data_IF_432492658686
#
_entry.id   IF_432492658686
#
_cell.length_a   1.000
_cell.length_b   1.000
_cell.length_c   1.000
_cell.angle_alpha   90.00
_cell.angle_beta   90.00
_cell.angle_gamma   90.00
#
_symmetry.space_group_name_H-M   'P 1'
#
loop_
_entity.id
_entity.type
_entity.pdbx_description
1 polymer ?
#
# COMPACT_ATOMS: atom_id res chain seq x y z
N UNK A 1 7.72 2.24 19.25
CA UNK A 1 7.09 3.09 20.41
C UNK A 1 6.61 4.51 20.00
N UNK A 2 7.61 5.21 19.42
CA UNK A 2 7.92 6.97 18.83
C UNK A 2 6.42 7.39 18.13
N UNK A 3 6.18 6.51 17.51
CA UNK A 3 4.79 6.69 16.29
C UNK A 3 3.10 6.76 17.26
N UNK A 4 3.40 5.46 18.35
CA UNK A 4 2.31 5.69 19.12
C UNK A 4 1.47 6.83 19.66
N UNK A 5 2.21 7.23 20.26
CA UNK A 5 1.85 8.53 21.09
C UNK A 5 1.02 9.38 19.93
N UNK A 6 1.75 9.85 19.18
CA UNK A 6 0.63 10.71 17.82
C UNK A 6 0.10 10.15 17.29
N UNK A 7 -0.22 9.26 17.21
CA UNK A 7 -1.46 7.88 16.39
C UNK A 7 -2.35 8.35 17.19
N UNK A 8 -2.34 7.74 18.34
CA UNK A 8 -3.19 7.87 19.48
C UNK A 8 -4.16 9.08 19.85
N UNK A 9 -3.14 10.08 20.22
CA UNK A 9 -3.94 11.38 20.05
C UNK A 9 -4.36 11.89 18.78
N UNK A 10 -4.06 11.73 17.69
CA UNK A 10 -4.92 11.78 16.67
C UNK A 10 -6.29 11.18 16.46
N UNK A 11 -5.86 9.57 16.67
CA UNK A 11 -7.58 9.16 17.02
C UNK A 11 -8.57 9.53 17.96
N UNK A 12 -7.87 10.06 19.21
CA UNK A 12 -8.88 10.51 20.12
C UNK A 12 -9.29 12.10 19.63
N UNK A 13 -8.90 12.79 18.56
CA UNK A 13 -9.41 13.91 18.03
C UNK A 13 -10.67 13.25 16.91
N UNK A 14 -10.16 12.84 16.56
CA UNK A 14 -11.09 11.81 15.33
C UNK A 14 -12.54 11.03 15.90
N UNK A 15 -12.40 10.68 17.44
CA UNK A 15 -13.33 10.12 17.67
C UNK A 15 -14.24 11.09 18.69
N UNK A 16 -13.65 12.16 18.90
CA UNK A 16 -14.37 13.11 19.37
C UNK A 16 -15.63 14.06 17.83
N UNK A 17 -14.66 14.00 16.98
CA UNK A 17 -15.71 14.18 15.97
C UNK A 17 -16.90 13.04 14.96
N UNK A 18 -17.19 11.82 16.21
CA UNK A 18 -18.22 10.90 15.95
C UNK A 18 -17.49 9.98 15.00
N UNK A 19 -16.02 10.02 14.82
CA UNK A 19 -15.76 8.59 14.02
C UNK A 19 -15.36 7.24 14.82
N UNK A 20 -16.18 6.37 14.78
CA UNK A 20 -15.79 5.03 15.69
C UNK A 20 -15.19 3.51 14.83
N UNK A 21 -14.69 3.70 13.43
CA UNK A 21 -13.72 3.04 13.41
C UNK A 21 -12.80 2.95 12.38
N UNK A 22 -11.64 2.91 12.43
CA UNK A 22 -10.52 3.11 11.46
C UNK A 22 -10.41 1.64 10.76
N UNK A 23 -10.38 1.97 9.39
CA UNK A 23 -10.01 1.10 8.34
C UNK A 23 -8.79 0.81 7.82
N UNK A 24 -7.88 -0.15 7.88
CA UNK A 24 -6.89 -0.21 7.20
C UNK A 24 -6.80 -1.55 6.64
N UNK A 25 -4.94 -1.39 5.88
CA UNK A 25 -5.28 -2.27 4.66
C UNK A 25 -4.38 -3.66 4.98
N UNK A 26 -3.94 -3.70 5.73
CA UNK A 26 -3.26 -4.32 6.49
C UNK A 26 -3.79 -6.48 6.02
N UNK A 27 -2.55 -7.17 5.38
CA UNK A 27 -2.80 -8.23 4.77
C UNK A 27 -3.21 -9.01 5.74
N UNK A 28 -2.11 -9.75 6.20
CA UNK A 28 -1.27 -10.87 7.02
C UNK A 28 -0.59 -10.15 7.93
N UNK A 29 0.20 -9.36 8.25
CA UNK A 29 1.45 -8.83 9.01
C UNK A 29 0.52 -8.36 11.03
N UNK A 30 0.62 -9.79 11.07
CA UNK A 30 -0.14 -9.87 12.48
C UNK A 30 0.60 -8.76 13.42
N UNK A 31 1.48 -8.39 13.75
CA UNK A 31 2.39 -7.19 14.40
C UNK A 31 1.61 -6.02 14.23
N UNK A 32 1.11 -5.63 13.11
CA UNK A 32 0.66 -4.72 12.49
C UNK A 32 -0.98 -4.87 13.03
N UNK A 33 -1.64 -5.70 12.83
CA UNK A 33 -3.09 -5.70 13.40
C UNK A 33 -3.16 -5.38 14.80
N UNK A 34 -2.11 -5.89 15.76
CA UNK A 34 -2.19 -6.40 16.95
C UNK A 34 -1.90 -4.68 17.09
N UNK A 35 -0.91 -4.27 16.73
CA UNK A 35 -1.04 -2.20 17.16
C UNK A 35 -2.33 -1.56 16.55
N UNK A 36 -2.96 -1.86 15.45
CA UNK A 36 -3.73 -1.18 15.24
C UNK A 36 -5.40 -1.39 15.77
N UNK A 37 -5.27 -2.91 16.23
CA UNK A 37 -6.22 -2.84 17.30
C UNK A 37 -6.48 -2.23 19.03
N UNK A 38 -4.97 -1.85 19.11
CA UNK A 38 -4.56 -1.68 20.32
C UNK A 38 -4.88 -0.29 20.52
N UNK A 39 -3.98 0.76 19.34
CA UNK A 39 -4.77 1.99 18.99
C UNK A 39 -5.65 2.75 19.16
N UNK A 40 -6.65 1.38 18.30
CA UNK A 40 -8.25 2.33 18.31
C UNK A 40 -9.24 1.94 19.19
N UNK A 41 -8.58 1.00 20.70
CA UNK A 41 -9.40 0.26 21.31
C UNK A 41 -9.05 1.43 22.49
N UNK A 42 -7.63 2.04 22.75
CA UNK A 42 -7.24 3.13 23.68
C UNK A 42 -7.99 4.17 23.52
N UNK A 43 -9.03 4.50 22.49
CA UNK A 43 -9.65 5.94 22.25
C UNK A 43 -11.43 5.06 21.97
N UNK A 44 -11.64 4.15 22.20
CA UNK A 44 -12.81 3.54 21.70
C UNK A 44 -13.70 3.30 20.69
N UNK A 45 -12.30 3.15 19.59
CA UNK A 45 -12.45 3.07 18.67
C UNK A 45 -12.61 1.46 17.69
N UNK A 46 -13.21 0.95 17.00
CA UNK A 46 -12.84 -0.08 16.34
C UNK A 46 -11.83 -0.46 15.15
N UNK A 47 -11.16 -1.64 15.30
CA UNK A 47 -10.37 -1.37 14.26
C UNK A 47 -11.02 -2.45 12.75
N UNK A 48 -10.93 -1.99 11.42
CA UNK A 48 -11.41 -2.66 10.60
C UNK A 48 -10.42 -3.32 9.61
N UNK A 49 -9.88 -4.08 9.22
CA UNK A 49 -9.28 -4.75 8.23
C UNK A 49 -9.84 -5.90 7.58
N UNK A 50 -10.21 -4.98 6.11
CA UNK A 50 -11.36 -5.82 5.09
C UNK A 50 -10.13 -6.64 4.35
N UNK A 51 -9.16 -7.02 4.24
CA UNK A 51 -8.51 -7.62 3.45
C UNK A 51 -7.46 -8.92 4.13
N UNK A 52 -7.71 -8.87 5.05
CA UNK A 52 -7.21 -9.94 6.50
C UNK A 52 -7.52 -11.54 6.15
N UNK A 53 -6.00 -12.05 6.00
CA UNK A 53 -6.89 -13.09 5.40
C UNK A 53 -7.49 -13.67 4.05
N UNK A 54 -7.70 -12.74 3.04
CA UNK A 54 -8.00 -12.89 2.14
C UNK A 54 -7.16 -13.40 1.04
N UNK A 55 -5.91 -13.54 1.29
CA UNK A 55 -4.79 -13.65 0.14
C UNK A 55 -4.27 -12.58 -0.62
N UNK A 56 -2.99 -12.44 -0.48
CA UNK A 56 -2.59 -11.16 -1.20
C UNK A 56 -2.16 -10.86 -3.02
N UNK A 57 -2.49 -12.04 -3.05
CA UNK A 57 -2.50 -12.38 -4.59
C UNK A 57 -3.76 -11.82 -5.32
N UNK A 58 -5.13 -12.58 -4.75
CA UNK A 58 -6.10 -12.12 -4.71
C UNK A 58 -6.44 -10.77 -4.87
N UNK A 59 -6.21 -9.97 -3.52
CA UNK A 59 -6.29 -8.82 -3.18
C UNK A 59 -5.62 -8.27 -4.30
N UNK A 60 -4.50 -8.37 -4.83
CA UNK A 60 -3.66 -7.27 -5.97
C UNK A 60 -4.82 -7.82 -7.31
N UNK A 61 -5.80 -9.09 -7.43
CA UNK A 61 -5.78 -9.34 -8.82
C UNK A 61 -7.13 -8.30 -8.63
N UNK A 62 -8.04 -8.33 -7.64
CA UNK A 62 -9.23 -7.88 -7.02
C UNK A 62 -9.12 -6.23 -7.37
N UNK A 63 -7.98 -5.42 -6.66
CA UNK A 63 -7.63 -4.29 -7.28
C UNK A 63 -8.00 -3.85 -8.54
N UNK A 64 -7.07 -4.63 -9.83
CA UNK A 64 -6.83 -4.25 -10.86
C UNK A 64 -8.36 -4.70 -11.41
N UNK A 65 -9.01 -5.83 -11.35
CA UNK A 65 -10.21 -6.22 -11.95
C UNK A 65 -11.56 -4.70 -11.36
N UNK A 66 -11.49 -3.90 -10.24
CA UNK A 66 -12.03 -3.02 -9.86
C UNK A 66 -11.69 -1.64 -10.53
N UNK A 67 -10.88 -2.28 -11.43
CA UNK A 67 -10.25 -0.74 -12.69
C UNK A 67 -9.72 0.34 -11.67
N UNK A 68 -9.03 0.29 -10.65
CA UNK A 68 -7.98 0.93 -10.18
C UNK A 68 -6.56 0.74 -10.23
N UNK A 69 -6.07 1.81 -10.55
CA UNK A 69 -4.17 1.74 -11.09
C UNK A 69 -3.64 2.20 -10.25
N UNK A 70 -2.12 1.28 -10.14
CA UNK A 70 -1.62 2.34 -8.93
C UNK A 70 -0.35 1.70 -9.73
N UNK A 71 0.49 2.92 -10.00
CA UNK A 71 1.84 2.61 -10.33
C UNK A 71 3.12 2.55 -9.27
N UNK A 72 4.15 1.63 -9.58
CA UNK A 72 5.47 1.09 -8.60
C UNK A 72 6.34 2.71 -8.64
N UNK A 73 6.15 2.77 -7.39
CA UNK A 73 6.50 4.45 -7.35
C UNK A 73 8.28 4.01 -6.92
N UNK A 74 8.34 2.72 -5.62
CA UNK A 74 9.63 2.34 -5.22
C UNK A 74 9.79 0.77 -5.04
N UNK A 75 10.92 0.63 -5.26
CA UNK A 75 11.27 -1.05 -5.33
C UNK A 75 12.80 -1.19 -3.91
N UNK A 76 12.33 -2.45 -3.85
CA UNK A 76 13.92 -3.15 -3.04
C UNK A 76 14.84 -4.17 -4.23
N UNK A 77 16.13 -3.22 -3.98
CA UNK A 77 16.85 -3.54 -5.17
C UNK A 77 17.47 -5.22 -5.35
N UNK A 78 17.73 -5.71 -4.03
CA UNK A 78 17.90 -7.25 -3.56
C UNK A 78 16.87 -8.39 -4.04
N UNK A 79 15.78 -7.76 -3.91
CA UNK A 79 14.33 -8.78 -4.52
C UNK A 79 13.41 -8.09 -5.58
N UNK A 80 13.58 -6.93 -5.97
CA UNK A 80 12.84 -6.98 -7.51
C UNK A 80 13.41 -6.00 -8.39
N UNK A 81 13.54 -6.49 -9.84
CA UNK A 81 14.01 -6.15 -10.72
C UNK A 81 13.48 -4.63 -10.98
N UNK A 82 14.77 -3.69 -11.81
CA UNK A 82 14.39 -2.57 -11.96
C UNK A 82 13.42 -2.33 -13.14
N UNK A 83 13.43 -2.64 -13.95
CA UNK A 83 12.19 -3.21 -15.23
C UNK A 83 10.86 -3.00 -14.63
N UNK A 84 10.63 -3.04 -13.32
CA UNK A 84 8.87 -3.16 -12.71
C UNK A 84 8.90 -1.77 -12.21
N UNK A 85 10.04 -0.68 -11.53
CA UNK A 85 9.85 0.35 -11.62
C UNK A 85 9.50 2.03 -12.16
N UNK A 86 8.52 2.27 -12.09
CA UNK A 86 7.38 3.26 -12.93
C UNK A 86 6.34 2.25 -14.02
N UNK A 87 6.17 1.00 -13.51
CA UNK A 87 5.05 0.36 -14.54
C UNK A 87 3.65 0.80 -13.46
N UNK A 88 2.77 0.32 -14.51
CA UNK A 88 1.42 0.08 -13.97
C UNK A 88 0.80 -1.23 -13.56
N UNK A 89 1.24 -1.49 -12.00
CA UNK A 89 0.01 -3.05 -11.85
C UNK A 89 -0.78 -3.73 -12.75
N UNK A 90 -0.57 -4.50 -13.77
CA UNK A 90 -1.74 -4.94 -14.47
C UNK A 90 -1.36 -6.76 -13.77
N UNK A 91 -2.39 -7.59 -14.32
CA UNK A 91 -2.51 -8.56 -14.89
C UNK A 91 -1.50 -9.63 -14.96
N UNK A 92 -0.65 -8.82 -16.10
CA UNK A 92 0.69 -9.43 -16.83
C UNK A 92 1.84 -9.10 -15.95
N UNK A 93 1.84 -7.79 -14.97
CA UNK A 93 3.26 -7.58 -14.41
C UNK A 93 2.91 -8.57 -13.01
N UNK A 94 1.58 -8.95 -12.77
CA UNK A 94 1.55 -9.83 -11.10
C UNK A 94 2.21 -11.19 -11.98
N UNK A 95 2.03 -11.67 -13.37
CA UNK A 95 2.33 -13.20 -13.48
C UNK A 95 3.74 -13.16 -13.64
N UNK A 96 4.24 -12.14 -14.06
CA UNK A 96 5.84 -11.84 -14.32
C UNK A 96 6.47 -11.64 -12.96
N UNK A 97 5.82 -11.04 -12.04
CA UNK A 97 6.88 -11.20 -10.93
C UNK A 97 6.43 -12.42 -10.03
N UNK A 98 5.19 -13.21 -9.88
CA UNK A 98 4.77 -14.16 -9.78
C UNK A 98 6.24 -15.37 -10.68
N UNK A 99 6.31 -15.49 -11.81
CA UNK A 99 7.18 -16.09 -12.21
C UNK A 99 8.69 -15.90 -11.60
N UNK A 100 9.56 -14.69 -11.57
CA UNK A 100 10.27 -14.41 -10.94
C UNK A 100 10.59 -14.36 -9.29
N UNK A 101 9.75 -15.21 -8.70
CA UNK A 101 9.80 -15.48 -7.32
C UNK A 101 9.48 -14.11 -6.46
N UNK A 102 8.88 -13.19 -6.92
CA UNK A 102 8.66 -12.16 -6.39
C UNK A 102 7.04 -11.86 -6.01
N UNK A 103 6.54 -10.89 -4.66
CA UNK A 103 5.82 -10.94 -4.15
C UNK A 103 4.56 -10.06 -4.44
N UNK A 104 3.87 -10.28 -5.67
CA UNK A 104 2.81 -9.21 -6.45
C UNK A 104 2.90 -7.92 -5.28
N UNK A 105 2.16 -8.38 -4.32
CA UNK A 105 1.15 -7.44 -3.59
C UNK A 105 1.93 -6.60 -2.84
N UNK A 106 3.53 -6.56 -2.60
CA UNK A 106 4.86 -5.64 -2.02
C UNK A 106 4.06 -5.67 -0.82
N UNK A 107 3.60 -6.78 0.25
CA UNK A 107 3.00 -6.58 1.63
C UNK A 107 4.49 -6.28 2.20
N UNK A 108 5.35 -7.56 2.13
CA UNK A 108 6.85 -8.10 2.56
C UNK A 108 7.59 -6.83 2.47
N UNK A 109 7.40 -5.78 1.68
CA UNK A 109 8.42 -4.50 1.68
C UNK A 109 9.18 -4.67 0.18
N UNK A 110 8.72 -4.84 -0.99
CA UNK A 110 9.86 -5.66 -1.51
C UNK A 110 9.40 -4.27 -3.11
N UNK A 111 8.21 -3.46 -2.64
CA UNK A 111 8.29 -2.76 -3.19
C UNK A 111 6.87 -1.74 -3.38
N UNK A 112 6.64 -0.30 -3.50
CA UNK A 112 5.96 0.49 -2.66
C UNK A 112 5.08 1.06 -4.61
N UNK A 113 3.67 1.52 -4.10
CA UNK A 113 2.87 1.89 -5.00
C UNK A 113 2.06 3.15 -4.87
N UNK A 114 1.68 3.94 -5.78
CA UNK A 114 0.65 4.75 -5.69
C UNK A 114 -0.69 5.04 -6.72
N UNK A 115 -1.21 4.55 -6.06
CA UNK A 115 -2.63 4.94 -6.61
C UNK A 115 -2.89 6.32 -7.76
N UNK A 116 -3.26 5.95 -8.96
CA UNK A 116 -3.09 7.00 -9.68
C UNK A 116 -4.88 7.37 -10.63
N UNK A 117 -5.55 6.30 -10.67
CA UNK A 117 -6.97 6.16 -10.95
C UNK A 117 -7.80 5.29 -10.91
N UNK A 118 -8.85 5.35 -10.64
CA UNK A 118 -9.72 4.58 -10.19
C UNK A 118 -11.53 4.09 -10.45
N UNK A 119 -12.43 3.97 -9.62
CA UNK A 119 -13.77 4.00 -10.19
C UNK A 119 -13.79 4.93 -8.63
N UNK A 120 -13.51 5.36 -7.96
CA UNK A 120 -13.46 6.39 -7.14
C UNK A 120 -13.03 7.80 -7.24
N UNK A 121 -12.08 8.13 -8.41
CA UNK A 121 -11.45 9.19 -8.72
C UNK A 121 -12.05 9.89 -9.76
N UNK A 122 -12.58 11.53 -9.49
CA UNK A 122 -13.31 12.29 -10.58
C UNK A 122 -12.53 12.53 -12.19
N UNK A 123 -10.89 12.87 -11.64
CA UNK A 123 -9.89 12.85 -12.49
C UNK A 123 -9.02 11.72 -12.27
N UNK A 124 -7.91 11.23 -13.44
CA UNK A 124 -6.83 10.76 -13.21
C UNK A 124 -5.70 10.84 -12.45
N UNK A 125 -4.86 10.82 -11.84
CA UNK A 125 -3.53 11.83 -11.69
C UNK A 125 -2.31 11.40 -12.82
N UNK A 126 -2.12 12.75 -13.34
CA UNK A 126 -1.15 12.65 -14.60
C UNK A 126 -0.09 12.39 -13.93
N UNK A 127 0.84 11.40 -13.61
CA UNK A 127 2.10 11.18 -13.42
C UNK A 127 3.01 11.49 -14.67
N UNK A 128 4.09 12.27 -14.96
CA UNK A 128 5.12 11.97 -15.52
C UNK A 128 6.78 11.53 -15.43
N UNK A 129 7.23 10.28 -15.33
CA UNK A 129 8.11 10.22 -14.53
C UNK A 129 9.17 10.99 -15.50
N UNK A 130 10.10 11.93 -14.61
CA UNK A 130 11.42 12.35 -15.42
C UNK A 130 12.61 11.87 -14.87
N UNK A 131 12.89 10.90 -13.20
CA UNK A 131 13.49 9.64 -13.95
C UNK A 131 13.56 9.02 -12.82
N UNK A 132 14.71 7.55 -12.80
CA UNK A 132 14.85 6.90 -11.68
C UNK A 132 16.14 6.83 -10.66
N UNK A 133 15.58 7.56 -9.65
CA UNK A 133 16.78 7.30 -8.79
C UNK A 133 17.28 5.98 -7.88
N UNK A 134 18.54 5.71 -7.48
CA UNK A 134 18.75 5.08 -6.47
C UNK A 134 19.83 5.03 -6.12
N UNK A 135 19.55 4.40 -5.01
CA UNK A 135 20.55 4.25 -3.94
C UNK A 135 21.08 2.28 -3.75
N UNK A 136 21.69 2.51 -2.94
CA UNK A 136 22.41 0.99 -2.34
C UNK A 136 21.42 -0.27 -2.41
N UNK A 137 20.58 0.12 -1.83
CA UNK A 137 19.69 -0.42 -1.07
C UNK A 137 18.26 -0.18 -2.27
N UNK A 138 17.95 1.08 -2.63
CA UNK A 138 16.35 0.56 -3.47
C UNK A 138 16.63 1.83 -4.35
N UNK A 139 15.16 1.54 -5.28
CA UNK A 139 15.47 2.29 -6.65
C UNK A 139 14.30 3.29 -6.39
N UNK A 140 14.19 4.29 -7.04
CA UNK A 140 12.70 5.22 -6.68
C UNK A 140 12.30 6.18 -8.19
N UNK A 141 10.90 6.21 -8.40
CA UNK A 141 10.81 7.05 -9.53
C UNK A 141 11.16 8.60 -9.05
N UNK A 142 11.23 9.59 -9.82
CA UNK A 142 11.05 10.92 -9.91
C UNK A 142 9.90 11.31 -10.48
N UNK A 143 9.11 12.03 -10.12
CA UNK A 143 7.84 12.50 -10.82
C UNK A 143 7.55 13.54 -10.91
N UNK A 144 6.63 14.06 -11.58
CA UNK A 144 5.82 15.31 -11.45
C UNK A 144 4.33 15.12 -12.10
N UNK A 145 3.41 15.88 -11.15
CA UNK A 145 1.81 15.61 -11.57
C UNK A 145 1.66 17.42 -12.31
#
# INVERSE_FOLDING_TARGET
MERTVPFVKQLAILKKQGIDYGVFGDMDLEAHRQWQEMVCEKVGMDALMPLWLKGREANTRQFIDLCFKAIITSIKLDVVDKKYLGEVLTHNIVDRMKLEGIEPSGEGGEFHTAVIAGPLFKKPINITIEDKLFNETHGFIKYKI
#
